data_IF_053734318381
#
_entry.id   IF_053734318381
#
_cell.length_a   1.000
_cell.length_b   1.000
_cell.length_c   1.000
_cell.angle_alpha   90.00
_cell.angle_beta   90.00
_cell.angle_gamma   90.00
#
_symmetry.space_group_name_H-M   'P 1'
#
loop_
_entity.id
_entity.type
_entity.pdbx_description
1 polymer ?
#
# COMPACT_ATOMS: atom_id res chain seq x y z
N UNK A 1 -9.24 -8.60 -21.15
CA UNK A 1 -8.00 -8.02 -21.68
C UNK A 1 -8.08 -6.60 -21.83
N UNK A 2 -8.61 -5.79 -20.54
CA UNK A 2 -7.61 -5.01 -19.47
C UNK A 2 -7.86 -3.70 -20.35
N UNK A 3 -8.86 -2.58 -19.80
CA UNK A 3 -9.35 -1.23 -20.47
C UNK A 3 -8.04 -0.58 -19.95
N UNK A 4 -6.78 -1.15 -19.95
CA UNK A 4 -5.19 -0.38 -19.76
C UNK A 4 -4.87 -0.49 -21.06
N UNK A 5 -5.17 -1.26 -22.01
CA UNK A 5 -4.50 -1.75 -23.14
C UNK A 5 -5.25 -0.47 -24.04
N UNK A 6 -6.30 -0.26 -23.87
CA UNK A 6 -7.16 0.96 -24.81
C UNK A 6 -7.01 1.81 -24.33
N UNK A 7 -6.70 2.65 -23.01
CA UNK A 7 -5.94 3.17 -22.85
C UNK A 7 -4.62 4.14 -23.30
N UNK A 8 -3.63 2.58 -23.04
CA UNK A 8 -2.29 2.96 -23.59
C UNK A 8 -2.16 3.55 -25.61
N UNK A 9 -2.79 2.30 -26.31
CA UNK A 9 -3.62 3.00 -27.39
C UNK A 9 -3.73 3.81 -27.91
N UNK A 10 -4.73 4.81 -26.83
CA UNK A 10 -5.46 6.17 -26.83
C UNK A 10 -4.62 7.21 -26.16
N UNK A 11 -3.63 6.93 -25.47
CA UNK A 11 -2.33 8.19 -24.60
C UNK A 11 -0.96 7.42 -25.14
N UNK A 12 -0.50 7.29 -26.62
CA UNK A 12 0.52 6.85 -26.36
C UNK A 12 1.97 7.63 -25.52
N UNK A 13 1.91 9.00 -25.25
CA UNK A 13 2.64 9.83 -24.71
C UNK A 13 2.82 9.40 -23.00
N UNK A 14 1.87 8.64 -22.46
CA UNK A 14 1.64 8.46 -21.19
C UNK A 14 1.18 7.10 -20.83
N UNK A 15 1.58 6.37 -21.53
CA UNK A 15 1.62 4.59 -21.58
C UNK A 15 1.64 4.83 -19.71
N UNK A 16 0.59 3.84 -19.08
CA UNK A 16 0.40 2.89 -17.94
C UNK A 16 1.34 1.89 -18.15
N UNK A 17 2.56 1.70 -17.31
CA UNK A 17 2.96 0.13 -17.37
C UNK A 17 2.84 -0.75 -16.21
N UNK A 18 2.34 -1.91 -15.97
CA UNK A 18 2.25 -2.63 -14.90
C UNK A 18 3.88 -3.34 -14.89
N UNK A 19 4.53 -3.22 -13.92
CA UNK A 19 5.78 -4.38 -13.63
C UNK A 19 5.44 -5.16 -12.17
N UNK A 20 6.35 -6.06 -12.54
CA UNK A 20 6.09 -7.23 -11.59
C UNK A 20 6.59 -6.54 -10.18
N UNK A 21 7.36 -5.52 -10.06
CA UNK A 21 7.70 -5.02 -8.58
C UNK A 21 6.64 -3.94 -8.30
N UNK A 22 6.02 -3.84 -8.92
CA UNK A 22 4.27 -2.94 -8.64
C UNK A 22 3.40 -3.91 -8.06
N UNK A 23 3.38 -5.25 -8.95
CA UNK A 23 2.50 -6.27 -8.20
C UNK A 23 2.82 -6.97 -7.48
N UNK A 24 4.08 -7.22 -6.73
CA UNK A 24 4.64 -7.87 -5.58
C UNK A 24 4.28 -6.61 -4.71
N UNK A 25 4.62 -5.56 -4.82
CA UNK A 25 4.58 -4.49 -3.28
C UNK A 25 3.10 -4.54 -3.13
N UNK A 26 2.07 -4.52 -4.26
CA UNK A 26 0.77 -4.56 -3.99
C UNK A 26 0.22 -5.63 -3.21
N UNK A 27 0.43 -7.15 -3.26
CA UNK A 27 0.84 -8.39 -2.61
C UNK A 27 1.08 -8.47 -1.29
N UNK A 28 1.88 -7.28 -1.42
CA UNK A 28 2.69 -7.48 0.24
C UNK A 28 2.09 -6.43 1.35
N UNK A 29 1.51 -5.23 0.34
CA UNK A 29 0.43 -4.41 1.03
C UNK A 29 -0.82 -5.17 1.37
N UNK A 30 -1.63 -5.64 0.61
CA UNK A 30 -2.84 -6.39 0.91
C UNK A 30 -2.54 -7.62 2.12
N UNK A 31 -0.91 -8.42 2.37
CA UNK A 31 -1.31 -9.06 3.36
C UNK A 31 -0.37 -8.65 4.61
N UNK A 32 -0.51 -6.91 4.62
CA UNK A 32 0.29 -6.00 6.16
C UNK A 32 -0.69 -6.01 6.69
N UNK A 33 -1.18 -6.36 7.87
CA UNK A 33 -2.31 -6.27 9.01
C UNK A 33 -2.14 -4.65 8.95
N UNK A 34 -3.74 -4.31 9.43
CA UNK A 34 -4.09 -3.12 9.47
C UNK A 34 -3.27 -2.01 10.27
N UNK A 35 -3.33 -2.58 11.86
CA UNK A 35 -1.82 -2.06 12.64
C UNK A 35 -0.72 -1.68 12.01
N UNK A 36 0.00 -2.31 11.36
CA UNK A 36 0.87 -2.45 10.97
C UNK A 36 1.34 -1.72 9.75
N UNK A 37 0.39 -1.32 8.53
CA UNK A 37 0.37 0.03 8.01
C UNK A 37 0.07 1.01 8.56
N UNK A 38 -0.85 1.26 9.57
CA UNK A 38 -0.85 2.64 10.23
C UNK A 38 0.68 3.12 11.63
N UNK A 39 1.49 1.96 11.50
CA UNK A 39 2.42 1.85 11.98
C UNK A 39 3.44 2.81 11.11
N UNK A 40 3.51 2.41 10.20
CA UNK A 40 4.39 2.40 8.53
C UNK A 40 4.39 4.26 8.02
N UNK A 41 2.77 4.49 8.48
CA UNK A 41 2.03 5.65 7.79
C UNK A 41 2.75 6.60 8.63
N UNK A 42 2.79 6.57 10.45
CA UNK A 42 3.45 7.66 11.28
C UNK A 42 4.54 7.94 11.17
N UNK A 43 4.84 9.61 11.35
CA UNK A 43 5.91 10.05 11.54
C UNK A 43 6.73 9.31 12.81
N UNK A 44 8.26 9.22 12.55
CA UNK A 44 8.96 8.25 13.27
C UNK A 44 9.07 8.64 14.63
N UNK A 45 8.89 9.93 15.25
CA UNK A 45 8.48 9.96 16.60
C UNK A 45 7.30 10.27 17.11
N UNK A 46 5.72 9.72 16.67
CA UNK A 46 4.89 9.13 16.89
C UNK A 46 4.87 7.66 17.02
N UNK A 47 5.49 6.85 16.34
CA UNK A 47 5.63 5.13 16.03
C UNK A 47 5.28 4.66 17.50
N UNK A 48 6.32 4.99 18.20
CA UNK A 48 5.77 4.45 19.94
C UNK A 48 4.64 4.62 20.51
N UNK A 49 4.01 5.65 20.62
CA UNK A 49 3.11 6.14 21.36
C UNK A 49 1.92 5.20 20.39
N UNK A 50 1.71 5.27 19.35
CA UNK A 50 0.90 4.80 18.47
C UNK A 50 0.79 3.32 18.66
N UNK A 51 2.11 3.01 18.59
CA UNK A 51 2.14 1.01 19.03
C UNK A 51 1.92 0.80 19.97
N UNK A 52 1.91 1.51 21.23
CA UNK A 52 1.22 1.53 22.46
C UNK A 52 -0.27 1.36 22.71
N UNK A 53 -0.71 2.23 22.15
CA UNK A 53 -2.61 2.17 21.42
C UNK A 53 -2.90 1.59 20.90
N UNK A 54 -2.21 0.72 19.74
CA UNK A 54 -3.06 -0.34 18.70
C UNK A 54 -2.70 -1.76 19.80
N UNK A 55 -1.75 -1.59 20.98
CA UNK A 55 -1.87 -3.00 21.11
C UNK A 55 -2.50 -2.75 22.83
N UNK A 56 -2.56 -2.03 22.95
CA UNK A 56 -4.17 -1.85 24.01
C UNK A 56 -5.34 -2.14 23.66
N UNK A 57 -5.54 -1.31 22.63
CA UNK A 57 -6.79 -2.00 21.72
C UNK A 57 -7.20 -2.99 21.22
N UNK A 58 -5.70 -3.79 21.49
CA UNK A 58 -6.04 -5.30 20.74
C UNK A 58 -6.32 -5.89 22.16
N UNK A 59 -5.85 -5.37 23.02
CA UNK A 59 -6.51 -6.39 24.06
C UNK A 59 -7.74 -6.60 24.98
N UNK A 60 -8.80 -5.95 24.54
CA UNK A 60 -10.10 -5.47 25.04
C UNK A 60 -10.77 -6.15 23.67
#
# INVERSE_FOLDING_TARGET
MAWFNDWNEKNPDSPIEITNKQLVGKVKQMATPSASRMLKAAPKGLRGRLADQLSADAEE
#
